data_IF_395466067081
#
_entry.id   IF_395466067081
#
_cell.length_a   1.000
_cell.length_b   1.000
_cell.length_c   1.000
_cell.angle_alpha   90.00
_cell.angle_beta   90.00
_cell.angle_gamma   90.00
#
_symmetry.space_group_name_H-M   'P 1'
#
loop_
_entity.id
_entity.type
_entity.pdbx_description
1 polymer ?
#
# COMPACT_ATOMS: atom_id res chain seq x y z
N UNK A 1 44.67 17.52 10.78
CA UNK A 1 43.37 17.85 10.16
C UNK A 1 42.24 18.17 11.64
N UNK A 2 42.17 18.93 12.19
CA UNK A 2 41.24 19.43 13.50
C UNK A 2 39.99 18.66 13.18
N UNK A 3 40.10 17.75 14.39
CA UNK A 3 38.66 16.71 14.56
C UNK A 3 37.31 17.68 15.15
N UNK A 4 37.12 18.87 15.37
CA UNK A 4 36.63 19.48 15.75
C UNK A 4 35.18 20.56 14.93
N UNK A 5 35.38 19.84 13.74
CA UNK A 5 33.91 20.44 12.51
C UNK A 5 33.42 19.24 12.57
N UNK A 6 33.24 17.74 13.23
CA UNK A 6 32.73 16.81 13.10
C UNK A 6 31.54 16.99 14.61
N UNK A 7 31.91 17.90 15.34
CA UNK A 7 30.85 17.76 16.55
C UNK A 7 30.49 18.98 16.86
N UNK A 8 30.34 19.96 15.64
CA UNK A 8 28.83 21.36 15.50
C UNK A 8 27.73 20.68 15.21
N UNK A 9 26.61 21.18 16.31
CA UNK A 9 25.07 21.09 15.94
C UNK A 9 24.84 22.13 15.20
N UNK A 10 25.84 21.43 13.44
CA UNK A 10 25.15 22.37 12.26
C UNK A 10 23.40 21.79 12.38
N UNK A 11 22.45 22.22 12.90
CA UNK A 11 21.36 22.13 12.65
C UNK A 11 21.29 21.86 11.30
N UNK A 12 19.84 20.79 10.99
CA UNK A 12 19.28 19.99 9.69
C UNK A 12 19.14 21.70 8.71
N UNK A 13 20.22 21.79 7.61
CA UNK A 13 20.16 22.35 7.05
C UNK A 13 18.75 23.11 6.52
N UNK A 14 17.40 21.77 6.23
CA UNK A 14 16.02 22.21 6.74
C UNK A 14 15.58 23.04 7.01
N UNK A 15 15.98 22.98 8.63
CA UNK A 15 15.28 23.49 9.66
C UNK A 15 14.93 24.68 9.85
N UNK A 16 15.99 25.47 9.54
CA UNK A 16 15.70 26.78 9.49
C UNK A 16 14.32 27.06 8.61
N UNK A 17 14.54 27.00 7.08
CA UNK A 17 13.52 26.81 6.22
C UNK A 17 12.10 26.30 6.59
N UNK A 18 11.78 24.94 7.36
CA UNK A 18 10.60 24.50 7.62
C UNK A 18 9.96 25.65 8.58
N UNK A 19 10.91 26.09 9.78
CA UNK A 19 10.85 26.67 10.96
C UNK A 19 10.04 28.02 10.65
N UNK A 20 10.35 28.69 9.09
CA UNK A 20 10.21 29.94 8.69
C UNK A 20 8.89 29.66 8.07
N UNK A 21 8.14 28.43 7.97
CA UNK A 21 7.23 28.15 7.31
C UNK A 21 7.34 28.31 5.27
N UNK A 22 8.65 27.77 5.23
CA UNK A 22 9.35 28.57 3.91
C UNK A 22 9.54 26.77 3.09
N UNK A 23 8.72 25.64 3.82
CA UNK A 23 8.24 25.00 3.08
C UNK A 23 7.25 24.55 2.13
N UNK A 24 7.62 23.68 0.98
CA UNK A 24 6.92 24.01 -0.18
C UNK A 24 6.18 22.21 -0.31
N UNK A 25 5.16 22.28 -0.08
CA UNK A 25 4.50 20.61 -0.51
C UNK A 25 3.94 20.55 -2.49
N UNK A 26 3.46 19.70 -2.48
CA UNK A 26 2.86 19.24 -3.54
C UNK A 26 1.99 20.45 -3.81
N UNK A 27 1.29 20.49 -2.70
CA UNK A 27 -0.32 21.51 -2.96
C UNK A 27 0.52 23.18 -3.32
N UNK A 28 1.61 23.36 -2.96
CA UNK A 28 2.22 24.54 -3.08
C UNK A 28 3.19 24.70 -4.58
N UNK A 29 3.49 23.64 -5.45
CA UNK A 29 3.50 23.78 -6.81
C UNK A 29 3.03 24.13 -7.87
N UNK A 30 1.47 24.08 -7.40
CA UNK A 30 0.24 23.92 -8.01
C UNK A 30 0.36 25.31 -9.49
N UNK A 31 0.33 24.88 -10.67
CA UNK A 31 0.47 26.19 -11.86
C UNK A 31 -1.03 26.41 -11.46
N UNK A 32 -1.05 28.19 -11.67
CA UNK A 32 -2.38 28.51 -12.00
C UNK A 32 -3.61 28.04 -12.81
N UNK A 33 -2.81 27.66 -13.92
CA UNK A 33 -4.21 27.17 -14.83
C UNK A 33 -3.95 25.44 -14.76
N UNK A 34 -3.71 24.85 -13.57
CA UNK A 34 -4.13 22.96 -13.52
C UNK A 34 -5.03 23.16 -13.68
N UNK A 35 -5.77 21.97 -14.16
CA UNK A 35 -6.99 21.46 -13.43
C UNK A 35 -7.22 20.65 -12.45
N UNK A 36 -8.26 20.47 -11.93
CA UNK A 36 -7.97 19.82 -10.67
C UNK A 36 -9.19 18.01 -10.60
N UNK A 37 -8.71 17.35 -10.39
CA UNK A 37 -9.32 16.18 -10.20
C UNK A 37 -10.27 15.71 -9.07
N UNK A 38 -11.44 14.98 -8.65
CA UNK A 38 -11.62 14.07 -7.68
C UNK A 38 -12.01 12.71 -8.40
N UNK A 39 -11.70 11.92 -6.99
CA UNK A 39 -12.72 10.86 -7.98
C UNK A 39 -13.79 10.07 -7.17
N UNK A 40 -14.29 9.52 -7.69
CA UNK A 40 -15.80 8.69 -7.39
C UNK A 40 -15.48 7.45 -7.33
N UNK A 41 -15.59 7.24 -5.59
CA UNK A 41 -15.02 5.68 -5.00
C UNK A 41 -16.37 4.86 -4.06
N UNK A 42 -15.77 3.54 -4.64
CA UNK A 42 -16.89 2.78 -4.14
C UNK A 42 -17.11 2.94 -2.39
N UNK A 43 -18.63 2.64 -2.82
CA UNK A 43 -18.91 2.96 -0.77
C UNK A 43 -19.22 1.48 -0.45
N UNK A 44 -19.17 0.47 -1.68
CA UNK A 44 -19.14 -0.88 -1.05
C UNK A 44 -17.80 -1.66 -0.75
N UNK A 45 -17.63 -2.81 0.12
CA UNK A 45 -16.30 -3.65 0.00
C UNK A 45 -15.98 -4.42 -1.16
N UNK A 46 -17.31 -5.39 -1.19
CA UNK A 46 -17.32 -6.13 -2.43
C UNK A 46 -19.04 -6.18 -3.36
N UNK A 47 -18.70 -6.40 -4.57
CA UNK A 47 -19.79 -6.61 -5.15
C UNK A 47 -19.40 -6.17 -7.14
N UNK A 48 -20.39 -5.45 -7.34
CA UNK A 48 -19.82 -5.39 -9.34
C UNK A 48 -20.67 -3.76 -9.20
N UNK A 49 -20.16 -2.97 -10.06
CA UNK A 49 -20.86 -1.84 -10.77
C UNK A 49 -21.91 -2.22 -11.67
N UNK A 50 -22.90 -2.20 -11.43
CA UNK A 50 -23.95 -2.47 -12.48
C UNK A 50 -24.28 -1.54 -13.59
N UNK A 51 -24.21 -0.21 -12.95
CA UNK A 51 -24.42 0.60 -13.90
C UNK A 51 -23.57 1.97 -13.58
N UNK A 52 -23.23 2.80 -14.75
CA UNK A 52 -22.30 3.98 -14.33
C UNK A 52 -22.68 4.81 -15.76
N UNK A 53 -23.57 5.79 -15.41
CA UNK A 53 -23.74 6.95 -16.21
C UNK A 53 -23.09 8.50 -15.86
N UNK A 54 -22.35 8.92 -16.62
CA UNK A 54 -21.76 10.09 -16.43
C UNK A 54 -21.99 11.47 -17.26
N UNK A 55 -22.81 10.85 -18.17
CA UNK A 55 -23.41 11.98 -19.41
C UNK A 55 -24.02 13.31 -18.83
N UNK A 56 -24.85 13.27 -17.53
CA UNK A 56 -24.63 14.53 -16.83
C UNK A 56 -23.44 15.23 -16.10
N UNK A 57 -22.44 14.60 -15.34
CA UNK A 57 -21.87 15.42 -14.83
C UNK A 57 -20.89 15.66 -15.80
N UNK A 58 -20.73 15.02 -17.04
CA UNK A 58 -19.83 15.47 -18.24
C UNK A 58 -20.21 16.91 -19.11
N UNK A 59 -21.71 17.35 -19.07
CA UNK A 59 -21.98 18.07 -19.45
C UNK A 59 -22.16 19.85 -18.04
N UNK A 60 -21.76 19.46 -17.02
CA UNK A 60 -21.71 20.07 -15.50
C UNK A 60 -20.71 21.37 -16.07
N UNK A 61 -20.59 22.41 -15.38
CA UNK A 61 -20.10 24.31 -15.77
C UNK A 61 -18.61 23.54 -14.87
N UNK A 62 -17.61 23.69 -15.84
CA UNK A 62 -16.48 23.71 -15.52
C UNK A 62 -15.96 22.31 -15.40
N UNK A 63 -16.38 21.23 -15.52
CA UNK A 63 -15.85 20.08 -16.39
C UNK A 63 -15.17 20.17 -17.34
N UNK A 64 -13.93 19.76 -17.40
CA UNK A 64 -13.24 19.57 -18.79
C UNK A 64 -13.02 18.06 -19.51
N UNK A 65 -13.09 17.04 -18.53
CA UNK A 65 -13.20 15.29 -18.47
C UNK A 65 -13.34 14.23 -17.66
N UNK A 66 -14.39 13.65 -17.84
CA UNK A 66 -14.53 12.45 -16.84
C UNK A 66 -13.81 11.36 -17.33
N UNK A 67 -13.01 10.61 -16.99
CA UNK A 67 -12.07 9.76 -17.44
C UNK A 67 -12.66 8.01 -16.73
N UNK A 68 -12.76 7.65 -17.84
CA UNK A 68 -13.04 5.85 -17.29
C UNK A 68 -12.48 4.39 -17.29
N UNK A 69 -12.89 3.48 -16.69
CA UNK A 69 -11.87 2.55 -17.17
C UNK A 69 -11.78 1.97 -18.38
N UNK A 70 -12.84 2.50 -19.19
CA UNK A 70 -12.58 1.69 -20.99
C UNK A 70 -11.87 3.26 -21.17
N UNK A 71 -11.81 4.33 -20.71
CA UNK A 71 -10.72 5.46 -21.63
C UNK A 71 -9.30 5.00 -21.52
N UNK A 72 -8.94 4.47 -19.70
CA UNK A 72 -7.65 3.63 -19.45
C UNK A 72 -7.29 2.67 -20.28
N UNK A 73 -7.91 1.85 -20.59
CA UNK A 73 -8.11 0.65 -21.61
C UNK A 73 -7.20 1.23 -22.98
N UNK A 74 -8.42 1.86 -23.45
CA UNK A 74 -7.96 2.32 -25.29
C UNK A 74 -6.70 3.08 -24.69
N UNK A 75 -6.29 3.58 -23.92
CA UNK A 75 -4.90 4.14 -24.03
C UNK A 75 -3.57 3.41 -23.48
N UNK A 76 -4.05 1.82 -23.31
CA UNK A 76 -3.08 0.88 -22.81
C UNK A 76 -2.30 1.61 -21.03
N UNK A 77 -3.50 2.10 -20.40
CA UNK A 77 -2.90 2.14 -18.89
C UNK A 77 -3.77 1.74 -17.75
N UNK A 78 -4.10 0.29 -18.52
CA UNK A 78 -5.30 -0.10 -17.74
C UNK A 78 -5.30 -0.87 -15.97
N UNK A 79 -4.18 -0.92 -15.80
CA UNK A 79 -3.56 -1.74 -15.03
C UNK A 79 -2.28 -1.20 -14.23
N UNK A 80 -2.22 -0.69 -12.87
CA UNK A 80 -0.71 -0.98 -12.24
C UNK A 80 0.44 -1.71 -12.77
N UNK A 81 1.61 -1.50 -12.91
CA UNK A 81 2.34 -2.38 -12.85
C UNK A 81 2.75 -3.53 -11.90
N UNK A 82 2.60 -4.94 -12.08
CA UNK A 82 2.68 -5.68 -11.10
C UNK A 82 4.16 -6.34 -11.59
N UNK A 83 5.45 -6.23 -10.50
CA UNK A 83 6.93 -6.79 -10.33
C UNK A 83 6.50 -8.13 -9.73
N UNK A 84 6.27 -9.36 -10.30
CA UNK A 84 6.39 -10.49 -9.50
C UNK A 84 5.26 -11.08 -8.72
N UNK A 85 5.25 -11.98 -8.36
CA UNK A 85 4.11 -12.85 -7.95
C UNK A 85 4.96 -13.09 -6.58
N UNK A 86 4.93 -12.90 -5.43
CA UNK A 86 5.04 -13.80 -4.54
C UNK A 86 5.02 -15.54 -4.46
N UNK A 87 5.70 -16.33 -4.46
CA UNK A 87 6.19 -17.46 -4.45
C UNK A 87 5.35 -18.22 -3.75
N UNK A 88 4.46 -19.37 -3.84
CA UNK A 88 3.86 -20.56 -2.57
C UNK A 88 4.80 -21.55 -2.77
N UNK A 89 5.82 -21.93 -1.29
CA UNK A 89 6.20 -22.82 -1.09
C UNK A 89 5.28 -24.06 -1.31
N UNK A 90 4.46 -24.01 -1.12
CA UNK A 90 3.36 -25.46 -1.40
C UNK A 90 3.36 -25.94 -2.88
N UNK A 91 4.07 -24.81 -3.82
CA UNK A 91 3.87 -25.24 -5.45
C UNK A 91 2.57 -25.00 -5.78
N UNK A 92 1.77 -24.25 -5.07
CA UNK A 92 0.00 -23.85 -5.93
C UNK A 92 0.58 -22.41 -6.69
N UNK A 93 -0.44 -22.02 -7.47
CA UNK A 93 -0.08 -20.74 -8.54
C UNK A 93 -0.62 -20.19 -7.03
N UNK A 94 0.03 -19.43 -6.84
CA UNK A 94 -1.02 -17.63 -6.81
C UNK A 94 -1.40 -16.98 -7.54
N UNK A 95 -2.93 -16.42 -7.29
CA UNK A 95 -3.58 -15.57 -8.14
C UNK A 95 -3.06 -14.24 -9.03
N UNK A 96 -2.86 -13.83 -10.16
CA UNK A 96 -2.37 -12.95 -10.51
C UNK A 96 -3.63 -11.42 -9.81
N UNK A 97 -3.09 -10.71 -8.93
CA UNK A 97 -3.85 -9.83 -8.61
C UNK A 97 -3.88 -8.75 -9.40
N UNK A 98 -3.79 -8.74 -10.62
CA UNK A 98 -3.90 -7.00 -11.16
C UNK A 98 -4.83 -6.29 -10.24
N UNK A 99 -4.25 -4.73 -10.21
CA UNK A 99 -4.58 -3.77 -9.82
C UNK A 99 -5.08 -3.02 -10.60
N UNK A 100 -6.51 -2.52 -11.02
CA UNK A 100 -6.75 -1.64 -11.94
C UNK A 100 -6.50 -0.26 -11.90
N UNK A 101 -6.27 0.43 -12.31
CA UNK A 101 -6.35 2.31 -12.12
C UNK A 101 -7.82 2.72 -11.92
N UNK A 102 -8.44 2.53 -12.75
CA UNK A 102 -10.23 2.87 -12.78
C UNK A 102 -10.83 1.24 -12.54
N UNK A 103 -11.90 1.10 -11.80
CA UNK A 103 -12.80 0.12 -11.69
C UNK A 103 -13.89 -0.15 -12.87
N UNK A 104 -13.89 -0.83 -14.00
CA UNK A 104 -14.87 -1.16 -14.52
C UNK A 104 -16.12 -1.76 -14.14
N UNK A 105 -16.32 -3.02 -13.72
CA UNK A 105 -16.81 -3.73 -12.95
C UNK A 105 -16.64 -4.67 -11.94
N UNK A 106 -15.37 -4.83 -11.29
CA UNK A 106 -16.01 -5.53 -10.08
C UNK A 106 -15.07 -4.65 -9.27
N UNK A 107 -16.22 -4.09 -7.89
CA UNK A 107 -15.07 -3.85 -6.56
C UNK A 107 -14.76 -4.78 -5.26
N UNK A 108 -13.29 -4.96 -5.14
CA UNK A 108 -12.81 -5.86 -3.93
C UNK A 108 -12.64 -5.43 -2.86
N UNK A 109 -12.68 -3.65 -2.58
CA UNK A 109 -12.39 -2.58 -1.16
C UNK A 109 -13.28 -1.74 -1.30
N UNK A 110 -13.48 -1.41 -0.49
CA UNK A 110 -14.46 0.29 -0.26
C UNK A 110 -13.33 1.05 -0.48
N UNK A 111 -13.69 2.41 -1.01
CA UNK A 111 -12.72 3.28 -1.92
C UNK A 111 -12.39 3.02 -2.84
N UNK A 112 -12.07 2.23 -3.65
CA UNK A 112 -11.78 1.76 -4.98
C UNK A 112 -11.97 3.14 -5.85
N UNK A 113 -11.53 3.12 -7.21
CA UNK A 113 -11.46 4.52 -7.70
C UNK A 113 -12.59 3.77 -8.90
N UNK A 114 -14.05 4.58 -9.38
CA UNK A 114 -14.45 4.13 -10.53
C UNK A 114 -14.86 4.81 -11.91
N UNK A 115 -14.16 6.19 -11.35
CA UNK A 115 -14.07 7.42 -12.70
C UNK A 115 -12.89 8.44 -12.02
N UNK A 116 -12.27 9.16 -12.58
CA UNK A 116 -11.81 10.37 -12.35
C UNK A 116 -12.51 11.37 -12.98
N UNK A 117 -13.37 12.53 -12.47
CA UNK A 117 -13.62 13.91 -12.56
C UNK A 117 -12.76 14.68 -12.95
N UNK A 118 -12.47 15.35 -13.71
CA UNK A 118 -11.65 16.81 -13.92
C UNK A 118 -12.04 18.26 -14.51
N UNK A 119 -12.09 18.70 -13.63
CA UNK A 119 -12.44 20.23 -14.13
C UNK A 119 -11.63 21.44 -13.46
N UNK A 120 -11.99 22.84 -13.86
CA UNK A 120 -11.12 24.23 -13.62
C UNK A 120 -11.33 23.96 -12.16
N UNK A 121 -11.72 23.62 -11.33
CA UNK A 121 -11.92 24.14 -9.55
C UNK A 121 -11.95 22.87 -8.92
N UNK A 122 -11.84 22.43 -8.15
CA UNK A 122 -12.17 21.07 -7.31
C UNK A 122 -13.54 21.09 -6.95
N UNK A 123 -14.19 22.39 -6.64
CA UNK A 123 -15.60 22.53 -6.12
C UNK A 123 -16.55 21.69 -7.60
N UNK A 124 -16.10 22.46 -8.57
CA UNK A 124 -16.96 21.80 -9.88
C UNK A 124 -16.63 20.35 -10.43
N UNK A 125 -15.63 20.24 -9.80
CA UNK A 125 -15.35 18.55 -9.52
C UNK A 125 -15.92 17.98 -9.17
N UNK A 126 -16.48 18.54 -7.72
CA UNK A 126 -17.47 17.43 -6.47
C UNK A 126 -18.71 17.59 -6.48
N UNK A 127 -18.90 19.14 -7.43
CA UNK A 127 -20.10 19.20 -7.63
C UNK A 127 -20.97 17.91 -9.23
N UNK A 128 -20.13 18.07 -9.78
CA UNK A 128 -20.21 17.23 -10.91
C UNK A 128 -20.32 15.47 -10.27
N UNK A 129 -19.28 15.40 -10.00
CA UNK A 129 -19.21 13.92 -8.97
C UNK A 129 -20.75 13.61 -8.33
N UNK A 130 -21.70 14.76 -7.93
CA UNK A 130 -22.84 14.17 -7.24
C UNK A 130 -24.44 13.82 -8.46
N UNK A 131 -23.37 14.47 -9.57
CA UNK A 131 -24.41 14.07 -10.94
C UNK A 131 -24.08 12.80 -11.20
N UNK A 132 -23.29 11.74 -11.27
CA UNK A 132 -22.82 10.88 -11.71
C UNK A 132 -23.72 9.87 -10.65
N UNK A 133 -24.53 9.05 -12.13
CA UNK A 133 -25.43 8.00 -11.41
C UNK A 133 -24.92 6.77 -11.87
N UNK A 134 -24.86 6.15 -10.76
CA UNK A 134 -24.07 4.87 -10.07
C UNK A 134 -24.82 3.68 -9.33
N UNK A 135 -24.74 2.61 -9.71
CA UNK A 135 -25.38 1.66 -9.32
C UNK A 135 -24.72 0.70 -8.69
N UNK A 136 -24.52 0.22 -7.65
CA UNK A 136 -23.96 -1.39 -7.60
C UNK A 136 -24.57 -1.97 -6.90
N UNK A 137 -23.97 -3.37 -7.15
CA UNK A 137 -24.47 -4.67 -6.59
C UNK A 137 -23.77 -5.38 -5.64
N UNK A 138 -23.61 -5.09 -4.44
CA UNK A 138 -23.07 -5.70 -3.05
C UNK A 138 -23.45 -6.74 -3.02
N UNK A 139 -22.38 -7.94 -2.40
CA UNK A 139 -22.57 -9.03 -2.21
C UNK A 139 -22.33 -8.94 -0.82
N UNK A 140 -23.37 -9.62 -0.38
CA UNK A 140 -23.70 -9.93 1.10
C UNK A 140 -22.50 -10.62 1.97
N UNK A 141 -21.76 -11.46 1.45
CA UNK A 141 -20.50 -12.42 1.91
C UNK A 141 -19.24 -11.94 1.54
N UNK A 142 -18.75 -11.03 2.39
CA UNK A 142 -17.54 -10.41 2.47
C UNK A 142 -16.19 -11.31 3.16
N UNK A 143 -14.97 -11.31 2.48
CA UNK A 143 -13.62 -11.81 3.57
C UNK A 143 -13.26 -10.58 4.01
N UNK A 144 -13.44 -10.50 5.17
CA UNK A 144 -13.15 -8.95 6.35
C UNK A 144 -11.87 -9.24 7.20
N UNK A 145 -12.05 -10.20 7.52
CA UNK A 145 -10.68 -10.65 8.06
C UNK A 145 -10.12 -11.97 7.64
N UNK A 146 -8.65 -12.07 8.22
CA UNK A 146 -8.02 -13.23 8.35
C UNK A 146 -8.86 -14.82 9.42
N UNK A 147 -9.42 -14.03 10.08
CA UNK A 147 -10.02 -15.43 11.23
C UNK A 147 -11.00 -15.97 9.93
N UNK A 148 -11.59 -15.79 9.01
CA UNK A 148 -12.72 -15.99 8.26
C UNK A 148 -11.89 -16.40 6.73
N UNK A 149 -11.16 -17.87 7.74
CA UNK A 149 -10.46 -18.15 6.14
C UNK A 149 -11.31 -19.42 5.43
N UNK A 150 -12.45 -19.69 5.73
CA UNK A 150 -13.79 -20.16 4.67
C UNK A 150 -14.41 -19.44 4.03
N UNK A 151 -14.26 -17.79 4.03
CA UNK A 151 -14.83 -16.81 3.69
C UNK A 151 -14.91 -17.02 1.99
N UNK A 152 -15.36 -16.13 1.52
CA UNK A 152 -15.34 -16.28 -0.12
C UNK A 152 -14.37 -15.93 -0.59
N UNK A 153 -14.21 -16.30 -1.76
CA UNK A 153 -13.12 -15.98 -2.62
C UNK A 153 -13.00 -14.34 -2.97
N UNK A 154 -12.07 -13.56 -2.89
CA UNK A 154 -11.77 -12.54 -3.18
C UNK A 154 -11.43 -12.49 -4.76
N UNK A 155 -10.81 -13.68 -5.00
CA UNK A 155 -10.11 -13.54 -6.24
C UNK A 155 -11.21 -14.96 -7.24
N UNK A 156 -12.30 -14.71 -8.03
CA UNK A 156 -12.76 -15.87 -8.44
C UNK A 156 -11.77 -16.74 -9.34
N UNK A 157 -11.81 -17.88 -9.48
CA UNK A 157 -10.83 -18.84 -9.88
C UNK A 157 -9.59 -19.18 -8.73
N UNK A 158 -9.22 -18.79 -8.47
CA UNK A 158 -8.40 -19.21 -6.99
C UNK A 158 -8.78 -20.77 -6.54
N UNK A 159 -7.90 -21.30 -5.93
CA UNK A 159 -8.24 -22.52 -5.14
C UNK A 159 -8.54 -22.23 -3.62
N UNK A 160 -7.91 -20.90 -2.95
CA UNK A 160 -8.10 -20.08 -1.73
C UNK A 160 -8.18 -18.78 -1.74
N UNK A 161 -7.82 -18.47 -0.59
CA UNK A 161 -7.53 -16.79 -0.32
C UNK A 161 -6.06 -16.78 0.52
N UNK A 162 -5.35 -17.60 -0.41
CA UNK A 162 -3.69 -17.23 0.21
C UNK A 162 -3.35 -16.84 -0.91
N UNK A 163 -2.53 -15.81 -0.55
CA UNK A 163 -2.07 -14.60 -1.70
C UNK A 163 -0.10 -15.57 -1.75
N UNK A 164 0.00 -15.85 -0.82
CA UNK A 164 1.13 -16.06 -0.67
C UNK A 164 1.70 -17.19 0.47
N UNK A 165 2.69 -17.93 0.78
CA UNK A 165 2.88 -18.71 1.71
C UNK A 165 4.53 -18.91 1.50
N UNK A 166 4.78 -18.64 2.91
CA UNK A 166 6.77 -19.24 3.35
C UNK A 166 6.93 -19.90 4.57
N UNK A 167 7.57 -20.67 4.30
CA UNK A 167 8.34 -20.94 5.41
C UNK A 167 9.83 -20.80 5.65
N UNK A 168 10.59 -20.93 6.32
CA UNK A 168 11.94 -20.27 7.50
C UNK A 168 12.42 -21.55 8.76
N UNK A 169 13.08 -21.79 8.08
CA UNK A 169 14.10 -22.70 9.36
C UNK A 169 13.23 -24.37 9.32
N UNK A 170 13.91 -24.99 9.88
CA UNK A 170 13.69 -26.54 9.77
C UNK A 170 12.47 -26.93 10.84
N UNK A 171 11.21 -26.58 10.60
CA UNK A 171 10.05 -26.72 11.67
C UNK A 171 10.31 -28.56 12.25
N UNK A 172 11.02 -29.47 12.02
CA UNK A 172 10.85 -31.06 12.94
C UNK A 172 12.59 -30.93 13.69
N UNK A 173 12.84 -30.09 13.43
CA UNK A 173 13.79 -29.80 14.61
C UNK A 173 13.79 -29.00 15.65
N UNK A 174 12.61 -27.57 15.48
CA UNK A 174 12.34 -27.23 16.54
C UNK A 174 11.27 -27.85 17.47
N UNK A 175 10.25 -28.30 16.57
CA UNK A 175 9.68 -29.80 17.33
C UNK A 175 10.21 -30.55 18.33
N UNK A 176 11.57 -31.45 17.75
CA UNK A 176 12.13 -32.20 18.70
C UNK A 176 12.89 -31.17 19.87
N UNK A 177 13.29 -30.22 19.75
CA UNK A 177 13.48 -29.45 20.93
C UNK A 177 12.43 -28.76 21.55
N UNK A 178 11.10 -28.53 21.61
CA UNK A 178 10.14 -28.22 22.10
C UNK A 178 9.69 -29.51 23.02
N UNK A 179 9.83 -30.71 22.38
CA UNK A 179 9.51 -31.90 23.45
C UNK A 179 10.48 -32.20 24.06
N UNK A 180 11.63 -32.02 24.21
CA UNK A 180 13.05 -32.15 25.52
C UNK A 180 13.37 -30.85 25.92
N UNK A 181 12.08 -29.50 25.92
CA UNK A 181 12.60 -28.60 26.60
C UNK A 181 11.91 -29.03 27.84
N UNK A 182 12.35 -28.08 29.43
CA UNK A 182 11.72 -28.33 30.13
C UNK A 182 10.62 -27.72 30.79
N UNK A 183 10.32 -26.55 30.04
CA UNK A 183 9.17 -25.39 29.81
C UNK A 183 9.21 -24.99 28.44
N UNK A 184 7.63 -25.57 27.56
CA UNK A 184 7.04 -24.53 26.68
C UNK A 184 6.32 -23.35 27.29
N UNK A 185 6.57 -22.05 26.65
CA UNK A 185 5.69 -20.54 26.63
C UNK A 185 5.34 -20.82 25.18
N UNK A 186 3.48 -21.15 25.30
CA UNK A 186 2.85 -20.08 24.13
C UNK A 186 2.72 -18.79 24.13
N UNK A 187 2.27 -17.92 23.15
CA UNK A 187 1.89 -16.77 22.89
C UNK A 187 1.05 -16.94 21.98
N UNK A 188 -0.41 -16.19 22.04
CA UNK A 188 -0.72 -16.32 20.61
C UNK A 188 -1.01 -14.43 20.52
N UNK A 189 -0.90 -14.04 19.52
CA UNK A 189 -0.66 -12.32 19.16
C UNK A 189 -1.61 -11.97 17.92
N UNK A 190 -1.90 -10.51 18.32
CA UNK A 190 -2.97 -10.27 17.36
C UNK A 190 -2.14 -8.61 17.11
N UNK A 191 -2.32 -8.01 16.00
CA UNK A 191 -1.47 -6.91 15.63
C UNK A 191 -2.55 -6.17 14.89
N UNK A 192 -3.03 -5.40 15.00
CA UNK A 192 -4.37 -4.56 14.62
C UNK A 192 -3.61 -4.34 13.00
N UNK A 193 -4.66 -3.63 12.11
CA UNK A 193 -4.78 -3.12 10.93
C UNK A 193 -4.44 -1.51 11.32
N UNK A 194 -3.81 -1.24 11.05
CA UNK A 194 -3.45 0.29 11.12
C UNK A 194 -3.23 1.28 9.69
N UNK A 195 -3.22 2.14 9.43
CA UNK A 195 -2.81 3.72 8.72
C UNK A 195 -1.93 4.30 9.23
N UNK A 196 -0.85 4.82 8.66
CA UNK A 196 0.25 5.76 8.89
C UNK A 196 -0.67 7.21 8.89
N UNK A 197 -1.58 7.63 8.63
CA UNK A 197 -1.83 8.82 8.77
C UNK A 197 -0.78 10.16 8.84
N UNK A 198 -0.79 10.29 8.12
CA UNK A 198 0.19 11.57 7.94
C UNK A 198 -0.27 12.73 7.80
N UNK A 199 0.44 13.94 8.45
CA UNK A 199 -0.51 15.24 8.72
C UNK A 199 -0.65 15.49 6.81
N UNK A 200 0.67 15.81 6.14
CA UNK A 200 0.30 15.85 4.79
C UNK A 200 -0.12 14.92 4.46
N UNK A 201 -1.76 14.78 3.69
CA UNK A 201 -2.24 13.80 3.02
C UNK A 201 -1.61 13.66 1.30
N UNK A 202 -2.02 12.71 1.39
CA UNK A 202 -1.25 12.36 -0.33
C UNK A 202 -1.78 13.01 -1.39
N UNK A 203 -1.03 14.09 -2.32
CA UNK A 203 -1.39 14.85 -3.20
C UNK A 203 -0.45 14.54 -4.57
N UNK A 204 -1.52 14.40 -5.67
CA UNK A 204 -0.11 14.42 -7.02
C UNK A 204 -0.42 15.49 -7.98
N UNK A 205 0.83 15.90 -9.06
CA UNK A 205 0.18 16.36 -9.74
C UNK A 205 1.11 16.34 -11.10
N UNK A 206 0.01 15.56 -12.21
CA UNK A 206 0.81 15.33 -13.63
C UNK A 206 0.78 16.50 -14.27
N UNK A 207 1.69 16.56 -15.00
CA UNK A 207 1.91 17.86 -15.79
C UNK A 207 3.42 17.05 -17.41
N UNK A 208 2.95 18.08 -18.40
CA UNK A 208 4.11 17.89 -19.31
C UNK A 208 5.28 19.22 -19.02
N UNK A 209 6.53 18.91 -18.90
CA UNK A 209 7.65 19.68 -19.21
C UNK A 209 7.78 20.19 -20.29
N UNK A 210 9.11 21.36 -20.29
CA UNK A 210 8.99 22.49 -21.74
C UNK A 210 9.78 21.45 -22.73
N UNK A 211 10.27 20.11 -22.20
CA UNK A 211 11.05 19.16 -23.16
C UNK A 211 9.84 18.32 -23.50
N UNK A 212 8.39 18.24 -23.26
CA UNK A 212 7.65 17.03 -23.30
C UNK A 212 7.52 15.91 -22.80
N UNK A 213 8.54 15.91 -21.69
CA UNK A 213 8.57 14.80 -20.65
C UNK A 213 7.31 14.77 -19.92
N UNK A 214 7.25 13.67 -19.45
CA UNK A 214 5.67 13.10 -18.64
C UNK A 214 6.20 13.57 -16.94
N UNK A 215 5.19 14.32 -16.14
CA UNK A 215 6.15 15.09 -15.11
C UNK A 215 5.34 14.56 -13.62
N UNK A 216 5.73 13.55 -12.71
CA UNK A 216 5.10 13.24 -11.62
C UNK A 216 5.32 14.16 -10.40
N UNK A 217 5.07 15.54 -9.48
CA UNK A 217 5.52 15.97 -8.72
C UNK A 217 4.31 15.65 -7.26
N UNK A 218 4.71 14.48 -6.55
CA UNK A 218 4.36 13.88 -5.27
C UNK A 218 4.54 14.14 -4.18
N UNK A 219 4.19 14.08 -2.76
CA UNK A 219 5.02 13.80 -1.69
C UNK A 219 5.38 12.10 -1.67
N UNK A 220 6.73 11.84 -2.15
CA UNK A 220 7.11 10.37 -2.46
C UNK A 220 8.47 9.92 -1.19
N UNK A 221 8.38 9.20 -0.99
CA UNK A 221 9.56 8.86 0.08
C UNK A 221 10.66 7.95 -1.07
N UNK A 222 10.15 7.46 -2.26
CA UNK A 222 10.98 7.32 -2.73
C UNK A 222 10.47 7.40 -4.47
N UNK A 223 11.40 8.47 -4.73
CA UNK A 223 11.02 9.12 -6.49
C UNK A 223 11.70 8.41 -7.75
N UNK A 224 12.81 7.47 -6.97
CA UNK A 224 13.50 6.76 -8.14
C UNK A 224 12.81 5.72 -8.47
N UNK A 225 11.90 4.96 -7.26
CA UNK A 225 10.96 4.10 -7.39
C UNK A 225 9.94 3.97 -8.27
N UNK A 226 9.37 5.47 -8.16
CA UNK A 226 7.89 5.66 -8.82
C UNK A 226 8.34 6.00 -10.42
N UNK A 227 9.83 7.04 -10.56
CA UNK A 227 10.07 6.99 -11.77
C UNK A 227 9.41 6.05 -12.90
N UNK A 228 11.11 4.48 -12.31
CA UNK A 228 11.09 3.61 -12.85
C UNK A 228 9.40 2.69 -13.15
N UNK A 229 8.89 2.48 -12.61
CA UNK A 229 7.12 2.13 -12.20
C UNK A 229 6.17 3.23 -13.31
N UNK A 230 6.37 4.42 -12.83
CA UNK A 230 6.17 5.50 -14.41
C UNK A 230 6.61 4.98 -15.61
N UNK A 231 7.76 4.98 -15.85
CA UNK A 231 8.23 4.51 -16.82
C UNK A 231 7.36 2.69 -17.71
N UNK A 232 7.67 2.10 -17.18
CA UNK A 232 6.78 1.20 -17.60
C UNK A 232 5.38 0.70 -17.43
N UNK A 233 4.87 1.75 -17.16
CA UNK A 233 3.49 1.80 -16.85
C UNK A 233 2.72 2.74 -18.21
N UNK A 234 3.41 3.52 -18.54
CA UNK A 234 3.52 3.99 -19.68
C UNK A 234 3.96 3.61 -21.32
N UNK A 235 4.87 2.33 -21.04
CA UNK A 235 5.47 1.60 -21.91
C UNK A 235 6.68 3.07 -22.68
N UNK A 236 7.18 3.81 -21.62
CA UNK A 236 8.24 4.93 -22.24
C UNK A 236 9.81 4.98 -21.57
N UNK A 237 10.51 5.16 -22.53
CA UNK A 237 12.14 5.21 -21.52
C UNK A 237 12.25 6.07 -20.51
N UNK A 238 12.72 5.98 -19.18
CA UNK A 238 13.04 6.55 -18.56
C UNK A 238 13.33 7.96 -18.29
N UNK A 239 14.05 8.82 -19.11
CA UNK A 239 14.70 10.15 -19.71
C UNK A 239 13.54 10.57 -20.33
N UNK A 240 12.36 9.81 -20.78
CA UNK A 240 10.78 10.45 -20.81
C UNK A 240 10.06 11.21 -19.97
N UNK A 241 10.20 10.40 -18.64
CA UNK A 241 9.67 10.73 -17.24
C UNK A 241 10.54 11.39 -16.12
N UNK A 242 10.06 12.11 -15.59
CA UNK A 242 10.31 12.88 -14.08
C UNK A 242 9.84 12.66 -13.04
N UNK A 243 10.26 12.45 -11.80
CA UNK A 243 9.35 12.30 -10.37
C UNK A 243 10.02 13.44 -9.89
N UNK A 244 9.45 14.44 -9.12
CA UNK A 244 9.61 15.18 -8.32
C UNK A 244 8.97 14.99 -6.65
N UNK A 245 9.77 14.96 -5.94
CA UNK A 245 9.33 14.59 -4.66
C UNK A 245 9.79 16.48 -3.78
N UNK A 246 8.75 17.24 -3.76
CA UNK A 246 9.05 18.04 -2.62
C UNK A 246 9.73 17.89 -1.48
N UNK A 247 8.83 19.20 -0.41
CA UNK A 247 9.15 18.75 1.09
C UNK A 247 7.92 17.77 1.31
N UNK A 248 7.94 16.61 2.19
CA UNK A 248 7.24 15.72 2.38
C UNK A 248 6.90 15.77 4.04
N UNK A 249 5.20 15.97 4.08
CA UNK A 249 5.27 16.38 5.24
C UNK A 249 4.56 14.95 6.23
N UNK A 250 5.43 14.01 5.98
CA UNK A 250 5.49 12.61 6.47
C UNK A 250 5.13 11.64 5.52
N UNK A 251 6.02 10.78 5.98
CA UNK A 251 5.13 9.21 4.61
C UNK A 251 5.53 7.95 5.80
N UNK A 252 6.27 7.09 6.57
CA UNK A 252 6.66 6.24 7.29
C UNK A 252 6.13 5.29 6.69
N UNK A 253 6.80 5.09 5.70
CA UNK A 253 6.82 4.24 4.36
C UNK A 253 5.50 4.10 3.56
N UNK A 254 4.02 4.16 4.10
CA UNK A 254 3.04 4.55 3.18
C UNK A 254 3.54 5.11 2.07
N UNK A 255 3.99 6.19 1.71
CA UNK A 255 4.13 7.02 0.42
C UNK A 255 5.63 6.30 -0.67
N UNK A 256 5.95 5.38 -0.13
CA UNK A 256 6.88 4.80 -0.95
C UNK A 256 6.77 3.78 -1.89
N UNK A 257 5.49 3.67 -2.47
CA UNK A 257 5.15 3.19 -3.47
C UNK A 257 4.17 4.04 -4.16
N UNK A 258 4.48 3.84 -5.91
CA UNK A 258 3.24 4.59 -6.99
C UNK A 258 1.74 4.41 -6.47
N UNK A 259 1.22 5.23 -6.70
CA UNK A 259 -0.67 4.76 -6.03
C UNK A 259 -1.25 5.19 -7.08
N UNK A 260 -2.39 4.71 -7.32
CA UNK A 260 -3.49 4.70 -9.00
C UNK A 260 -3.58 6.73 -9.14
N UNK A 261 -3.95 7.24 -8.16
CA UNK A 261 -3.89 8.45 -8.04
C UNK A 261 -2.75 9.41 -8.99
N UNK A 262 -1.19 8.96 -8.19
CA UNK A 262 0.06 9.26 -9.08
C UNK A 262 -0.46 9.02 -10.67
N UNK A 263 -0.21 7.31 -10.79
CA UNK A 263 -0.21 7.53 -11.98
C UNK A 263 -1.71 7.85 -13.23
N UNK A 264 -2.74 8.14 -12.45
CA UNK A 264 -3.97 8.70 -12.87
C UNK A 264 -3.82 10.46 -13.49
N UNK A 265 -3.45 11.14 -12.37
CA UNK A 265 -2.94 12.41 -12.97
C UNK A 265 -2.08 12.77 -13.93
N UNK A 266 -1.12 11.47 -14.25
CA UNK A 266 -0.35 11.82 -15.05
C UNK A 266 -0.39 11.17 -16.21
N UNK A 267 -1.73 10.59 -16.35
CA UNK A 267 -1.98 10.05 -17.58
C UNK A 267 -3.22 10.97 -17.93
N UNK A 268 -3.85 11.81 -17.51
CA UNK A 268 -4.71 12.46 -17.39
C UNK A 268 -4.70 13.47 -17.68
N UNK A 269 -2.58 14.14 -17.31
CA UNK A 269 -2.48 15.14 -17.88
C UNK A 269 -1.47 14.84 -19.20
N UNK A 270 -0.94 13.92 -19.81
CA UNK A 270 -0.49 13.51 -21.02
C UNK A 270 -1.74 13.48 -22.28
N UNK A 271 -3.32 12.74 -21.71
CA UNK A 271 -3.88 13.07 -22.84
C UNK A 271 -5.11 14.50 -22.95
N UNK A 272 -5.00 15.25 -21.87
CA UNK A 272 -5.56 16.59 -21.91
C UNK A 272 -4.45 17.76 -22.31
N UNK A 273 -2.83 17.44 -22.24
CA UNK A 273 -1.97 18.35 -22.39
C UNK A 273 -2.17 19.42 -21.99
N UNK A 274 -2.45 19.22 -20.08
CA UNK A 274 -2.32 19.78 -19.20
C UNK A 274 -2.56 19.62 -17.84
N UNK A 275 -2.08 20.67 -17.01
CA UNK A 275 -1.64 19.97 -15.54
C UNK A 275 -3.09 19.41 -14.86
N UNK A 276 -2.31 18.35 -14.52
CA UNK A 276 -4.04 17.82 -12.96
C UNK A 276 -3.35 17.61 -11.72
N UNK A 277 -4.46 17.91 -10.87
CA UNK A 277 -3.95 17.87 -9.48
C UNK A 277 -5.11 17.61 -8.79
N UNK A 278 -4.29 16.02 -7.66
CA UNK A 278 -5.08 15.57 -7.34
C UNK A 278 -4.65 16.10 -5.28
N UNK A 279 -5.38 15.83 -4.80
CA UNK A 279 -5.29 16.11 -3.21
C UNK A 279 -6.35 15.01 -2.63
N UNK A 280 -5.90 14.44 -1.72
CA UNK A 280 -6.73 14.14 -0.88
C UNK A 280 -7.32 14.52 0.10
N UNK A 281 -8.94 14.42 0.55
CA UNK A 281 -9.48 14.82 2.25
C UNK A 281 -9.09 13.69 3.00
N UNK A 282 -8.77 14.27 4.25
CA UNK A 282 -8.90 13.10 5.59
C UNK A 282 -9.42 11.93 5.27
N UNK A 283 -10.92 12.03 4.70
CA UNK A 283 -11.76 10.94 5.01
C UNK A 283 -11.41 9.89 3.70
N UNK A 284 -11.06 10.61 2.62
CA UNK A 284 -10.29 9.76 1.45
C UNK A 284 -9.29 9.26 1.80
N UNK A 285 -8.11 9.78 2.69
CA UNK A 285 -7.32 9.18 2.90
C UNK A 285 -7.26 7.86 3.58
N UNK A 286 -8.56 7.53 4.68
CA UNK A 286 -8.51 6.76 5.49
C UNK A 286 -9.05 5.63 4.56
N UNK A 287 -9.80 5.91 3.02
CA UNK A 287 -10.16 4.52 2.10
C UNK A 287 -9.33 4.80 0.93
N UNK A 288 -8.28 5.22 0.88
CA UNK A 288 -7.76 5.01 -0.41
C UNK A 288 -5.97 5.63 -0.14
N UNK A 289 -5.50 5.18 1.19
CA UNK A 289 -4.23 4.75 1.91
C UNK A 289 -4.11 3.96 1.90
N UNK A 290 -3.22 3.08 1.38
CA UNK A 290 -2.49 2.07 1.72
C UNK A 290 -2.45 2.09 3.33
N UNK A 291 -3.04 0.63 3.81
CA UNK A 291 -2.55 0.28 5.55
C UNK A 291 -1.54 -0.83 5.50
N UNK A 292 -1.54 -1.25 6.87
CA UNK A 292 -0.36 -2.17 7.62
C UNK A 292 -0.45 -2.85 8.47
N UNK A 293 0.74 -3.83 9.13
CA UNK A 293 0.38 -4.75 9.79
C UNK A 293 -0.73 -5.54 9.91
N UNK A 294 -1.78 -5.66 10.50
CA UNK A 294 -2.50 -6.90 10.26
C UNK A 294 -2.08 -8.12 10.47
N UNK A 295 -1.00 -8.95 11.19
CA UNK A 295 -0.66 -9.73 11.49
C UNK A 295 -1.47 -10.51 12.64
N UNK A 296 -1.84 -12.53 12.78
CA UNK A 296 -2.03 -12.60 14.08
C UNK A 296 -1.59 -14.30 13.58
N UNK A 297 -1.47 -14.42 14.67
CA UNK A 297 -0.68 -16.18 14.87
C UNK A 297 -0.35 -16.14 16.75
N UNK A 298 0.67 -17.31 16.75
CA UNK A 298 1.05 -18.18 17.38
C UNK A 298 2.58 -18.42 17.54
N UNK A 299 3.26 -18.17 18.59
CA UNK A 299 4.35 -17.77 18.63
C UNK A 299 4.52 -18.99 19.99
N UNK A 300 5.81 -20.25 19.89
CA UNK A 300 5.99 -21.44 21.26
C UNK A 300 7.62 -21.05 21.37
N UNK A 301 7.96 -21.04 22.23
CA UNK A 301 9.90 -21.07 23.42
C UNK A 301 9.60 -22.20 24.35
N UNK A 302 10.74 -22.79 23.75
CA UNK A 302 11.40 -23.68 24.52
C UNK A 302 12.19 -23.14 25.56
N UNK A 303 12.41 -23.53 26.52
CA UNK A 303 13.61 -23.25 27.60
C UNK A 303 13.95 -24.55 28.46
N UNK A 304 14.84 -24.77 28.48
CA UNK A 304 15.80 -26.14 29.72
C UNK A 304 15.61 -25.59 30.93
N UNK A 305 16.54 -26.16 32.02
CA UNK A 305 16.09 -26.01 33.24
C UNK A 305 16.91 -25.17 33.52
N UNK A 306 17.82 -24.57 33.22
CA UNK A 306 18.21 -22.78 33.39
C UNK A 306 17.40 -22.00 32.93
N UNK A 307 16.36 -22.05 32.11
CA UNK A 307 15.72 -20.60 31.30
C UNK A 307 16.62 -20.55 30.10
N UNK A 308 17.50 -21.08 29.72
CA UNK A 308 18.01 -21.06 28.21
C UNK A 308 17.11 -21.26 27.29
N UNK A 309 16.76 -20.31 26.01
CA UNK A 309 16.14 -20.80 25.08
C UNK A 309 16.64 -22.48 24.16
N UNK A 310 16.11 -23.34 23.98
CA UNK A 310 16.28 -24.62 23.12
C UNK A 310 15.31 -24.64 21.81
N UNK A 311 13.99 -23.61 21.78
CA UNK A 311 13.82 -23.44 20.30
C UNK A 311 12.79 -22.78 19.76
N UNK A 312 12.59 -22.16 18.87
CA UNK A 312 11.41 -21.21 18.77
C UNK A 312 10.74 -21.40 17.45
N UNK A 313 9.54 -21.35 17.52
CA UNK A 313 8.20 -21.42 16.66
C UNK A 313 7.54 -20.46 16.40
N UNK A 314 7.16 -19.76 15.39
CA UNK A 314 6.41 -18.74 14.97
C UNK A 314 5.73 -19.08 13.52
N UNK A 315 3.82 -19.26 13.94
CA UNK A 315 3.12 -19.20 12.26
C UNK A 315 2.41 -17.82 12.71
N UNK A 316 2.25 -17.17 11.68
CA UNK A 316 1.48 -15.81 11.68
C UNK A 316 1.19 -15.81 10.29
N UNK A 317 -0.24 -15.17 10.56
CA UNK A 317 -1.00 -15.15 9.17
C UNK A 317 -0.88 -13.65 9.01
N UNK A 318 -1.33 -13.01 7.58
CA UNK A 318 -0.87 -11.65 7.32
C UNK A 318 -2.21 -11.29 6.47
N UNK A 319 -2.69 -10.35 6.41
CA UNK A 319 -3.91 -9.29 5.78
C UNK A 319 -3.14 -8.61 4.77
N UNK A 320 -3.30 -8.70 3.38
CA UNK A 320 -2.90 -8.22 2.62
C UNK A 320 -3.50 -7.29 2.21
N UNK A 321 -5.00 -7.59 2.27
CA UNK A 321 -5.85 -6.75 1.61
C UNK A 321 -6.63 -7.37 0.16
N UNK A 322 -6.80 -6.40 -0.57
CA UNK A 322 -7.74 -7.41 -1.85
C UNK A 322 -6.87 -7.30 -3.45
N UNK A 323 -5.44 -6.67 -2.88
CA UNK A 323 -4.42 -6.94 -3.71
C UNK A 323 -2.99 -6.82 -2.95
N UNK A 324 -2.09 -7.93 -3.61
CA UNK A 324 -0.42 -7.63 -3.40
C UNK A 324 0.00 -6.42 -3.14
N UNK A 325 0.76 -5.91 -2.47
CA UNK A 325 1.29 -4.65 -2.67
C UNK A 325 2.63 -4.88 -3.41
N UNK A 326 3.42 -4.48 -4.01
CA UNK A 326 4.81 -4.37 -4.38
C UNK A 326 5.84 -4.79 -3.45
N UNK A 327 5.38 -4.29 -2.20
CA UNK A 327 5.94 -4.49 -1.02
C UNK A 327 6.11 -5.43 -0.21
N UNK A 328 4.69 -6.44 -0.38
CA UNK A 328 4.33 -7.53 0.40
C UNK A 328 5.75 -8.46 0.90
N UNK A 329 6.71 -8.85 -0.45
CA UNK A 329 7.82 -9.36 -0.28
C UNK A 329 8.69 -8.91 1.11
N UNK A 330 8.98 -7.89 1.00
CA UNK A 330 10.10 -6.82 1.88
C UNK A 330 9.12 -7.23 3.90
N UNK A 331 8.24 -7.60 3.44
CA UNK A 331 7.33 -7.77 4.87
C UNK A 331 8.26 -9.46 5.46
N UNK A 332 7.82 -10.15 4.35
CA UNK A 332 8.70 -11.69 4.25
C UNK A 332 9.59 -11.46 4.79
N UNK A 333 11.29 -10.57 4.31
CA UNK A 333 12.35 -11.11 4.46
C UNK A 333 12.54 -10.56 5.97
N UNK A 334 11.45 -9.53 6.48
CA UNK A 334 11.83 -8.85 7.77
C UNK A 334 11.05 -9.59 9.17
N UNK A 335 10.14 -10.67 8.94
CA UNK A 335 9.18 -11.06 9.84
C UNK A 335 10.67 -12.69 10.25
N UNK A 336 11.62 -13.07 9.07
CA UNK A 336 12.48 -13.77 9.80
C UNK A 336 13.41 -13.32 10.73
N UNK A 337 13.17 -11.86 11.20
CA UNK A 337 13.87 -11.41 12.21
C UNK A 337 13.68 -11.82 13.70
N UNK A 338 12.64 -12.45 13.76
CA UNK A 338 11.95 -13.20 15.00
C UNK A 338 13.05 -13.61 16.23
N UNK A 339 14.17 -14.14 15.78
CA UNK A 339 15.04 -14.46 16.76
C UNK A 339 15.54 -13.41 17.46
N UNK A 340 15.62 -12.04 17.04
CA UNK A 340 15.94 -10.69 17.88
C UNK A 340 17.41 -10.26 18.32
N UNK A 341 17.89 -10.43 19.19
CA UNK A 341 19.25 -10.17 19.97
C UNK A 341 19.61 -11.49 21.06
N UNK A 342 18.40 -12.69 20.81
CA UNK A 342 18.57 -13.61 21.62
C UNK A 342 19.20 -14.88 21.22
N UNK A 343 19.89 -15.86 21.69
CA UNK A 343 20.80 -16.99 21.13
C UNK A 343 19.96 -18.45 21.22
N UNK A 344 18.92 -18.41 20.59
CA UNK A 344 18.23 -19.69 20.08
C UNK A 344 18.40 -20.37 19.13
N UNK A 345 18.60 -21.83 20.11
CA UNK A 345 19.57 -22.88 18.82
C UNK A 345 18.91 -23.13 17.73
N UNK A 346 17.64 -23.45 17.81
CA UNK A 346 16.44 -23.67 16.65
C UNK A 346 15.89 -22.87 16.28
N UNK A 347 15.25 -22.46 15.11
CA UNK A 347 14.05 -21.59 14.46
C UNK A 347 13.54 -21.74 13.49
N UNK A 348 12.40 -21.71 13.52
CA UNK A 348 11.56 -21.79 11.98
C UNK A 348 10.05 -21.41 12.32
N UNK A 349 9.61 -20.53 11.28
CA UNK A 349 8.49 -20.12 11.08
C UNK A 349 7.84 -20.27 9.78
N UNK A 350 6.33 -20.18 9.94
CA UNK A 350 5.48 -19.97 8.79
C UNK A 350 4.59 -19.18 8.54
N UNK A 351 4.55 -18.43 7.35
CA UNK A 351 3.86 -16.66 7.22
C UNK A 351 3.17 -17.20 6.00
N UNK A 352 2.01 -17.08 6.40
CA UNK A 352 1.00 -17.06 5.17
C UNK A 352 -0.07 -15.36 4.80
N UNK A 353 -0.08 -15.34 3.82
CA UNK A 353 -0.66 -13.99 3.51
C UNK A 353 -2.17 -14.69 2.47
N UNK A 354 -2.82 -13.59 2.99
CA UNK A 354 -4.18 -13.65 3.03
C UNK A 354 -5.05 -12.64 2.07
N UNK A 355 -5.86 -12.75 1.04
CA UNK A 355 -6.46 -11.67 0.18
C UNK A 355 -7.58 -11.60 1.48
N UNK A 356 -8.22 -10.12 1.44
CA UNK A 356 -9.22 -10.16 2.05
C UNK A 356 -10.16 -8.89 0.86
N UNK A 357 -11.32 -8.55 1.82
CA UNK A 357 -11.92 -7.75 0.77
C UNK A 357 -11.54 -6.00 1.21
N UNK A 358 -10.34 -5.60 1.94
CA UNK A 358 -10.04 -4.71 2.46
C UNK A 358 -9.15 -4.05 1.76
N UNK A 359 -8.58 -2.61 2.12
CA UNK A 359 -7.89 -1.84 1.67
C UNK A 359 -5.79 -2.90 1.73
N UNK A 360 -5.58 -3.09 0.76
CA UNK A 360 -4.18 -3.66 0.83
C UNK A 360 -3.20 -3.49 1.95
N UNK A 361 -2.33 -3.97 2.25
CA UNK A 361 -1.22 -3.65 3.70
C UNK A 361 0.47 -3.43 2.44
N UNK A 362 0.91 -2.83 2.63
CA UNK A 362 2.38 -1.71 2.46
C UNK A 362 3.24 -1.50 3.60
N UNK A 363 4.76 -1.26 3.42
CA UNK A 363 5.48 -1.14 4.60
C UNK A 363 4.36 0.27 5.47
N UNK A 364 4.68 0.31 6.18
CA UNK A 364 4.70 1.20 7.47
C UNK A 364 6.16 0.81 8.56
N UNK A 365 6.34 2.01 9.03
CA UNK A 365 7.74 1.97 10.12
C UNK A 365 8.21 1.12 10.63
N UNK A 366 9.41 0.37 10.18
CA UNK A 366 9.73 -0.74 10.17
C UNK A 366 9.50 -2.20 9.54
N UNK A 367 8.47 -2.36 8.88
CA UNK A 367 7.73 -3.60 8.16
C UNK A 367 8.24 -4.51 8.68
N UNK A 368 7.31 -5.60 9.33
CA UNK A 368 7.76 -6.82 9.75
C UNK A 368 9.12 -6.84 10.99
N UNK A 369 9.66 -5.89 11.07
CA UNK A 369 10.63 -5.96 12.27
C UNK A 369 10.15 -5.28 13.52
N UNK A 370 9.26 -4.37 13.64
CA UNK A 370 8.21 -4.41 14.92
C UNK A 370 7.44 -5.63 15.21
N UNK A 371 6.30 -5.85 13.97
CA UNK A 371 6.39 -7.37 14.24
C UNK A 371 6.84 -8.62 15.16
N UNK A 372 8.16 -8.20 14.60
CA UNK A 372 8.72 -9.48 15.27
C UNK A 372 9.62 -9.45 16.18
N UNK A 373 9.57 -8.08 16.45
CA UNK A 373 10.30 -7.74 17.83
C UNK A 373 8.91 -8.08 19.01
N UNK A 374 7.65 -7.62 18.75
CA UNK A 374 6.78 -7.42 19.53
C UNK A 374 6.36 -8.91 19.93
N UNK A 375 6.16 -10.16 18.59
CA UNK A 375 6.20 -11.12 19.13
C UNK A 375 7.63 -12.08 20.37
N UNK A 376 8.27 -11.53 19.60
CA UNK A 376 9.16 -12.39 20.40
C UNK A 376 10.19 -11.86 22.13
N UNK A 377 9.72 -10.45 22.65
CA UNK A 377 9.52 -9.52 23.32
C UNK A 377 8.40 -10.27 24.26
N UNK A 378 7.19 -10.57 23.61
CA UNK A 378 6.37 -10.39 24.78
C UNK A 378 5.78 -12.28 25.31
N UNK A 379 6.74 -12.54 24.40
CA UNK A 379 6.53 -14.28 24.55
C UNK A 379 8.18 -14.71 25.49
N UNK A 380 8.96 -13.64 25.77
CA UNK A 380 9.79 -13.98 26.89
C UNK A 380 9.24 -13.11 27.76
N UNK A 381 8.94 -11.89 28.12
CA UNK A 381 7.68 -11.67 29.08
C UNK A 381 6.94 -12.54 29.81
N UNK A 382 6.29 -13.05 28.90
CA UNK A 382 5.64 -14.32 29.04
C UNK A 382 6.25 -15.37 29.70
N UNK A 383 7.47 -15.87 29.48
CA UNK A 383 8.02 -16.94 30.22
C UNK A 383 8.64 -16.83 31.56
N UNK A 384 8.91 -15.34 31.61
CA UNK A 384 9.68 -15.38 33.07
C UNK A 384 8.77 -14.94 34.07
#
# INVERSE_FOLDING_TARGET
>A
MNGEKLLSPAGRCADPRLVARAARHTADLLPGDALHAVFLRSPIARGRIRHLSIDAARSAAGVTAILTADDAAQDGVEYMVWTGAPVRDDGAASSESQRPLLNRAVIRHLGEPVCMIIAKTQKAALDAMELIDVAYDADDEIALSIDDLQGPLVWPGSADNIAAFHRLGYKPAVDAALAKAAQTVRFDFDISKVTACTIEMRSALGSIDANGKLCLTTSAQSPFALHGELAKLFDLPTDQIRVIAPDVGGSFGMKGALYREDALVVWAAKRLQQAVFWSADRSESFISDEHARAVCGTAVLGLDADGLFTGLWVEANTDTGAYLSRRTKGMLNNIGGVAGQYKTPVIASALTFFYTNTMQTSPYRGFGRPEATYIIERLIDKAA
#
